data_IF_070528464618
#
_entry.id   IF_070528464618
#
_cell.length_a   1.000
_cell.length_b   1.000
_cell.length_c   1.000
_cell.angle_alpha   90.00
_cell.angle_beta   90.00
_cell.angle_gamma   90.00
#
_symmetry.space_group_name_H-M   'P 1'
#
loop_
_entity.id
_entity.type
_entity.pdbx_description
1 polymer ?
#
# COMPACT_ATOMS: atom_id res chain seq x y z
N UNK A 1 -27.73 72.90 45.62
CA UNK A 1 -26.49 72.56 45.92
C UNK A 1 -26.31 71.41 45.78
N UNK A 2 -25.11 71.00 45.10
CA UNK A 2 -24.63 69.69 44.91
C UNK A 2 -24.69 68.20 45.57
N UNK A 3 -24.70 67.23 45.57
CA UNK A 3 -24.01 66.66 44.27
C UNK A 3 -24.39 65.59 43.31
N UNK A 4 -23.38 65.13 42.32
CA UNK A 4 -23.28 64.51 41.04
C UNK A 4 -22.83 63.61 41.49
N UNK A 5 -23.20 62.29 41.34
CA UNK A 5 -21.91 60.79 41.25
C UNK A 5 -22.53 60.07 40.04
N UNK A 6 -21.29 59.42 39.94
CA UNK A 6 -20.60 59.03 38.78
C UNK A 6 -20.49 57.50 38.16
N UNK A 7 -20.73 56.88 36.98
CA UNK A 7 -20.54 55.20 36.41
C UNK A 7 -20.94 54.12 37.03
N UNK A 8 -20.67 53.17 36.32
CA UNK A 8 -20.32 53.19 35.13
C UNK A 8 -21.60 52.15 34.48
N UNK A 9 -21.04 52.49 32.69
CA UNK A 9 -22.28 51.39 31.54
C UNK A 9 -21.14 50.49 32.00
N UNK A 10 -22.03 48.86 32.16
CA UNK A 10 -21.34 47.23 32.19
C UNK A 10 -21.13 47.10 30.68
N UNK A 11 -19.78 47.40 30.56
CA UNK A 11 -19.29 46.82 29.07
C UNK A 11 -19.34 44.98 29.32
N UNK A 12 -20.58 44.68 28.43
CA UNK A 12 -20.44 42.82 28.15
C UNK A 12 -19.13 42.70 27.54
N UNK A 13 -18.88 42.32 28.31
CA UNK A 13 -17.76 41.02 27.70
C UNK A 13 -18.26 39.92 26.96
N UNK A 14 -18.97 39.56 25.58
CA UNK A 14 -19.13 38.36 24.78
C UNK A 14 -17.74 38.03 24.55
N UNK A 15 -17.24 36.57 25.57
CA UNK A 15 -16.12 36.32 25.11
C UNK A 15 -16.47 34.71 24.10
N UNK A 16 -16.53 35.66 22.60
CA UNK A 16 -16.95 34.43 21.61
C UNK A 16 -15.67 33.19 21.37
N UNK A 17 -15.67 32.63 21.97
CA UNK A 17 -15.14 31.22 22.12
C UNK A 17 -14.59 30.71 20.21
N UNK A 18 -13.74 31.57 19.92
CA UNK A 18 -13.41 30.57 18.53
C UNK A 18 -12.81 29.15 18.30
N UNK A 19 -14.13 28.24 18.07
CA UNK A 19 -13.95 27.05 17.93
C UNK A 19 -13.28 27.12 16.54
N UNK A 20 -11.62 27.03 16.47
CA UNK A 20 -11.30 26.70 15.53
C UNK A 20 -11.60 25.37 15.38
N UNK A 21 -12.00 24.96 13.84
CA UNK A 21 -12.51 23.24 13.49
C UNK A 21 -10.97 22.68 13.47
N UNK A 22 -10.14 21.92 14.26
CA UNK A 22 -9.39 20.92 14.67
C UNK A 22 -9.43 19.79 12.94
N UNK A 23 -8.52 20.36 12.22
CA UNK A 23 -8.77 20.01 10.74
C UNK A 23 -8.08 18.45 11.18
N UNK A 24 -9.02 17.75 11.26
CA UNK A 24 -8.92 16.24 11.48
C UNK A 24 -8.50 15.57 10.08
N UNK A 25 -7.04 14.99 10.41
CA UNK A 25 -6.75 14.38 9.14
C UNK A 25 -7.51 13.12 8.78
N UNK A 26 -8.04 12.64 7.80
CA UNK A 26 -8.51 11.65 7.68
C UNK A 26 -7.12 10.67 8.10
N UNK A 27 -8.12 9.35 8.50
CA UNK A 27 -7.40 8.20 9.11
C UNK A 27 -6.87 7.37 8.32
N UNK A 28 -6.23 6.51 8.77
CA UNK A 28 -5.16 5.31 7.75
C UNK A 28 -6.38 4.75 7.11
N UNK A 29 -7.20 4.12 7.90
CA UNK A 29 -8.49 2.94 7.05
C UNK A 29 -8.93 4.22 6.12
N UNK A 30 -9.45 5.59 6.64
CA UNK A 30 -10.35 6.13 5.27
C UNK A 30 -9.24 6.54 4.25
N UNK A 31 -8.21 6.86 4.45
CA UNK A 31 -6.85 7.38 3.42
C UNK A 31 -7.12 6.09 2.28
N UNK A 32 -7.14 5.00 2.96
CA UNK A 32 -6.57 3.39 2.35
C UNK A 32 -8.14 2.87 1.55
N UNK A 33 -9.37 3.55 2.24
CA UNK A 33 -10.68 3.09 1.93
C UNK A 33 -10.80 4.13 0.27
N UNK A 34 -10.41 5.65 0.57
CA UNK A 34 -10.00 6.27 -0.83
C UNK A 34 -9.28 5.86 -1.90
N UNK A 35 -8.32 5.31 -1.75
CA UNK A 35 -6.77 5.01 -2.82
C UNK A 35 -7.65 4.01 -3.02
N UNK A 36 -8.45 2.87 -2.49
CA UNK A 36 -8.44 1.63 -3.28
C UNK A 36 -9.89 1.33 -4.05
N UNK A 37 -10.46 3.18 -4.02
CA UNK A 37 -12.18 3.05 -4.34
C UNK A 37 -12.14 4.11 -5.70
N UNK A 38 -10.83 5.10 -5.52
CA UNK A 38 -10.31 6.25 -6.56
C UNK A 38 -9.20 6.22 -7.83
N UNK A 39 -8.73 4.85 -7.02
CA UNK A 39 -7.18 4.72 -7.86
C UNK A 39 -7.48 3.42 -8.30
N UNK A 40 -7.87 3.93 -9.85
CA UNK A 40 -7.99 2.63 -11.13
C UNK A 40 -7.13 2.55 -11.48
N UNK A 41 -6.10 2.74 -11.80
CA UNK A 41 -4.60 2.51 -12.13
C UNK A 41 -3.56 3.06 -11.32
N UNK A 42 -2.35 3.24 -11.01
CA UNK A 42 -1.29 3.69 -11.16
C UNK A 42 0.40 3.17 -11.16
N UNK A 43 1.18 3.99 -11.18
CA UNK A 43 2.40 3.63 -11.47
C UNK A 43 3.39 4.25 -10.21
N UNK A 44 4.54 3.49 -9.36
CA UNK A 44 5.49 3.94 -9.02
C UNK A 44 6.56 3.66 -9.02
N UNK A 45 8.10 4.16 -8.58
CA UNK A 45 9.26 3.37 -7.85
C UNK A 45 8.68 2.79 -6.60
N UNK A 46 9.68 1.75 -6.30
CA UNK A 46 9.72 1.56 -4.95
C UNK A 46 11.44 0.83 -4.34
N UNK A 47 11.70 1.36 -3.20
CA UNK A 47 12.85 0.63 -2.33
C UNK A 47 12.11 -0.25 -1.79
N UNK A 48 12.62 -1.67 -1.52
CA UNK A 48 12.54 -2.45 -0.29
C UNK A 48 13.60 -3.33 0.34
N UNK A 49 13.40 -3.34 1.85
CA UNK A 49 14.38 -3.98 2.49
C UNK A 49 14.21 -4.73 3.19
N UNK A 50 14.35 -5.82 2.96
CA UNK A 50 14.05 -7.64 3.59
C UNK A 50 15.06 -7.78 5.10
N UNK A 51 14.38 -7.37 6.22
CA UNK A 51 15.09 -8.08 6.71
C UNK A 51 14.79 -9.43 7.51
N UNK A 52 15.62 -10.32 7.97
CA UNK A 52 15.20 -11.67 8.49
C UNK A 52 15.68 -11.59 9.86
N UNK A 53 14.47 -12.22 10.68
CA UNK A 53 14.50 -12.12 12.48
C UNK A 53 16.11 -12.98 12.98
N UNK A 54 17.04 -13.59 12.08
CA UNK A 54 18.40 -14.59 12.15
C UNK A 54 19.35 -13.15 12.55
N UNK A 55 19.24 -11.82 11.91
CA UNK A 55 20.13 -10.79 12.08
C UNK A 55 20.91 -10.58 10.94
N UNK A 56 20.64 -11.47 10.24
CA UNK A 56 21.18 -11.39 8.72
C UNK A 56 21.33 -10.06 8.08
N UNK A 57 22.20 -9.51 7.21
CA UNK A 57 22.15 -7.97 6.57
C UNK A 57 20.98 -7.87 5.81
N UNK A 58 20.45 -7.05 5.73
CA UNK A 58 19.11 -6.44 5.26
C UNK A 58 19.39 -7.12 3.48
N UNK A 59 18.51 -7.76 2.75
CA UNK A 59 18.40 -7.68 1.51
C UNK A 59 18.12 -6.19 1.19
N UNK A 60 18.48 -5.66 0.26
CA UNK A 60 18.08 -4.26 -0.44
C UNK A 60 17.55 -4.36 -1.91
N UNK A 61 16.52 -4.16 -2.29
CA UNK A 61 15.96 -4.15 -3.73
C UNK A 61 15.15 -2.87 -4.41
N UNK A 62 14.95 -2.89 -5.23
CA UNK A 62 14.65 -1.54 -6.08
C UNK A 62 13.79 -1.89 -7.10
N UNK A 63 13.21 -1.16 -8.02
CA UNK A 63 12.15 -1.29 -8.98
C UNK A 63 11.26 -0.29 -9.44
N UNK A 64 10.16 -1.22 -10.22
CA UNK A 64 8.90 -0.21 -10.41
C UNK A 64 7.64 -1.65 -10.11
N UNK A 65 6.81 -0.19 -10.02
CA UNK A 65 5.13 -0.90 -10.32
C UNK A 65 4.59 -0.06 -10.56
N UNK A 66 3.46 -0.95 -11.96
CA UNK A 66 2.41 -0.58 -12.11
C UNK A 66 0.80 -1.69 -12.04
N UNK A 67 -0.15 -0.52 -11.79
CA UNK A 67 -1.37 -1.71 -11.60
C UNK A 67 -2.31 -1.22 -12.68
N UNK A 68 -3.46 -2.22 -13.06
CA UNK A 68 -4.67 -1.25 -13.40
C UNK A 68 -5.76 -2.16 -13.19
N UNK A 69 -6.52 -1.88 -12.35
CA UNK A 69 -7.95 -2.86 -11.81
C UNK A 69 -8.91 -2.93 -13.18
N UNK A 70 -9.18 -4.65 -12.37
CA UNK A 70 -8.95 -5.44 -11.89
C UNK A 70 -7.68 -6.02 -12.10
N UNK A 71 -7.36 -6.64 -11.18
CA UNK A 71 -6.08 -7.67 -11.12
C UNK A 71 -4.84 -7.63 -12.20
N UNK A 72 -5.14 -6.63 -12.65
CA UNK A 72 -3.40 -6.57 -13.77
C UNK A 72 -2.68 -6.04 -13.06
N UNK A 73 -1.65 -6.47 -12.77
CA UNK A 73 -0.07 -5.51 -12.21
C UNK A 73 1.12 -6.17 -12.99
N UNK A 74 1.95 -5.45 -12.99
CA UNK A 74 3.24 -5.66 -13.23
C UNK A 74 4.45 -4.84 -12.11
N UNK A 75 5.52 -5.94 -11.28
CA UNK A 75 6.14 -5.49 -10.60
C UNK A 75 7.30 -5.65 -10.78
N UNK A 76 8.23 -4.82 -11.06
CA UNK A 76 9.47 -5.10 -11.58
C UNK A 76 10.62 -4.90 -10.35
N UNK A 77 11.26 -6.09 -10.66
CA UNK A 77 12.91 -5.89 -9.34
C UNK A 77 13.80 -5.59 -10.48
N UNK A 78 14.62 -4.60 -10.39
CA UNK A 78 16.06 -4.13 -10.85
C UNK A 78 16.94 -4.21 -10.16
N UNK A 79 17.29 -4.36 -9.29
CA UNK A 79 18.37 -4.55 -8.72
C UNK A 79 18.10 -5.32 -7.27
N UNK A 80 18.98 -6.37 -6.71
CA UNK A 80 19.99 -6.26 -7.31
C UNK A 80 19.84 -8.09 -8.61
N UNK A 81 18.74 -8.19 -8.34
CA UNK A 81 18.58 -9.48 -9.27
C UNK A 81 17.43 -9.07 -9.71
N UNK A 82 17.26 -9.52 -10.93
CA UNK A 82 15.84 -8.95 -11.92
C UNK A 82 14.91 -10.10 -12.02
N UNK A 83 14.22 -9.70 -11.57
CA UNK A 83 12.79 -10.44 -11.64
C UNK A 83 11.58 -9.73 -11.92
N UNK A 84 10.36 -10.41 -12.48
CA UNK A 84 9.47 -9.78 -12.81
C UNK A 84 8.06 -10.68 -12.67
N UNK A 85 7.04 -9.96 -11.76
CA UNK A 85 5.85 -10.61 -11.76
C UNK A 85 5.19 -9.59 -12.46
N UNK A 86 3.94 -10.40 -13.41
CA UNK A 86 2.99 -9.62 -14.05
C UNK A 86 1.51 -10.71 -13.37
N UNK A 87 0.60 -9.86 -13.21
CA UNK A 87 -0.68 -9.97 -12.79
C UNK A 87 -1.39 -10.04 -14.39
N UNK A 88 -2.07 -10.36 -15.28
CA UNK A 88 -2.70 -10.49 -16.62
C UNK A 88 -4.43 -10.71 -16.12
N UNK A 89 -4.83 -10.75 -15.54
CA UNK A 89 -6.12 -10.65 -14.75
C UNK A 89 -6.56 -11.84 -14.22
N UNK A 90 -5.74 -13.24 -14.72
CA UNK A 90 -6.62 -14.65 -15.00
C UNK A 90 -5.05 -14.94 -14.06
N UNK A 91 -4.02 -14.93 -14.61
CA UNK A 91 -2.63 -15.89 -14.46
C UNK A 91 -1.72 -14.86 -13.30
N UNK A 92 -1.11 -15.53 -12.57
CA UNK A 92 0.23 -14.56 -12.04
C UNK A 92 1.73 -15.02 -12.74
N UNK A 93 2.49 -14.49 -13.56
CA UNK A 93 3.54 -14.92 -14.12
C UNK A 93 4.86 -14.75 -13.11
N UNK A 94 6.03 -15.19 -12.85
CA UNK A 94 6.72 -14.94 -12.29
C UNK A 94 8.04 -15.11 -12.93
N UNK A 95 8.90 -14.54 -13.65
CA UNK A 95 10.19 -14.53 -14.12
C UNK A 95 11.51 -14.10 -12.98
N UNK A 96 12.00 -15.01 -13.57
CA UNK A 96 13.33 -14.86 -12.82
C UNK A 96 14.19 -14.98 -13.70
N UNK A 97 14.54 -13.75 -14.01
CA UNK A 97 15.67 -13.57 -15.66
C UNK A 97 16.80 -14.45 -15.53
N UNK A 98 18.00 -13.78 -14.33
CA UNK A 98 19.03 -15.13 -13.87
C UNK A 98 18.92 -16.65 -14.21
N UNK A 99 17.77 -17.09 -13.63
CA UNK A 99 17.92 -18.48 -14.02
C UNK A 99 16.82 -18.71 -15.42
N UNK A 100 16.40 -17.77 -15.92
CA UNK A 100 15.70 -17.81 -17.10
C UNK A 100 14.15 -18.98 -16.61
N UNK A 101 13.84 -18.47 -15.38
CA UNK A 101 12.73 -19.53 -15.02
C UNK A 101 11.19 -18.94 -15.07
N UNK A 102 10.16 -19.38 -15.28
CA UNK A 102 9.02 -19.01 -15.05
C UNK A 102 7.81 -19.67 -14.67
N UNK A 103 7.39 -18.95 -13.23
CA UNK A 103 7.15 -19.81 -12.30
C UNK A 103 5.02 -19.11 -12.73
N UNK A 104 4.40 -19.91 -12.94
CA UNK A 104 3.05 -19.81 -13.60
C UNK A 104 2.03 -20.09 -12.25
N UNK A 105 1.16 -19.03 -12.14
CA UNK A 105 -0.45 -19.56 -11.10
C UNK A 105 -1.16 -18.98 -11.44
N UNK A 106 -2.47 -19.59 -10.88
CA UNK A 106 -3.61 -18.60 -10.86
C UNK A 106 -3.73 -17.85 -10.11
N UNK A 107 -4.00 -16.56 -10.24
CA UNK A 107 -4.18 -15.27 -9.53
C UNK A 107 -4.65 -15.77 -8.23
N UNK A 108 -6.21 -15.83 -8.23
CA UNK A 108 -7.15 -15.45 -7.40
C UNK A 108 -6.40 -16.71 -5.81
N UNK A 109 -6.01 -17.33 -6.11
CA UNK A 109 -4.48 -18.41 -5.26
C UNK A 109 -3.99 -17.56 -4.74
N UNK A 110 -3.41 -16.83 -5.61
CA UNK A 110 -1.69 -15.98 -5.46
C UNK A 110 -2.18 -14.89 -4.99
N UNK A 111 -2.76 -13.97 -4.48
CA UNK A 111 -3.70 -12.73 -4.31
C UNK A 111 -3.52 -12.70 -2.66
N UNK A 112 -4.23 -14.00 -2.44
CA UNK A 112 -4.11 -13.83 -0.79
C UNK A 112 -2.54 -14.19 -0.40
N UNK A 113 -2.14 -14.70 -1.04
CA UNK A 113 -0.47 -14.84 -0.49
C UNK A 113 0.62 -13.64 -1.03
N UNK A 114 0.21 -12.02 -1.51
CA UNK A 114 1.37 -11.24 -1.62
C UNK A 114 0.90 -10.25 -1.61
N UNK A 115 2.01 -8.77 -0.82
CA UNK A 115 1.16 -7.46 -0.65
C UNK A 115 1.19 -6.41 -1.70
N UNK A 116 1.87 -7.14 -3.14
CA UNK A 116 1.19 -6.31 -4.19
C UNK A 116 -0.36 -6.62 -4.34
N UNK A 117 -1.05 -7.61 -4.18
CA UNK A 117 -2.78 -7.86 -4.17
C UNK A 117 -3.30 -7.00 -3.38
N UNK A 118 -2.73 -6.24 -1.83
CA UNK A 118 -3.31 -5.67 -1.05
C UNK A 118 -3.57 -4.47 -2.26
N UNK A 119 -2.85 -4.22 -2.91
CA UNK A 119 -2.27 -2.58 -3.75
C UNK A 119 -3.33 -2.65 -4.61
N UNK A 120 -3.33 -3.61 -5.47
CA UNK A 120 -3.34 -3.65 -6.73
C UNK A 120 -5.29 -4.96 -7.05
N UNK A 121 -5.48 -5.04 -5.77
CA UNK A 121 -6.60 -6.06 -5.81
C UNK A 121 -8.33 -5.61 -5.73
N UNK A 122 -9.21 -6.16 -6.30
CA UNK A 122 -10.41 -5.90 -5.74
C UNK A 122 -10.85 -5.01 -4.90
N UNK A 123 -12.14 -4.44 -4.74
CA UNK A 123 -12.75 -3.61 -3.49
C UNK A 123 -13.17 -5.06 -2.47
N UNK A 124 -12.61 -5.88 -2.94
CA UNK A 124 -12.95 -7.11 -1.73
C UNK A 124 -12.37 -7.60 -0.39
N UNK A 125 -11.40 -6.54 -0.16
CA UNK A 125 -10.81 -6.52 0.83
C UNK A 125 -11.08 -6.52 2.50
N UNK A 126 -11.90 -6.21 2.37
CA UNK A 126 -13.01 -6.31 3.71
C UNK A 126 -13.55 -7.83 3.95
N UNK A 127 -13.49 -8.88 3.05
CA UNK A 127 -13.64 -10.12 2.71
C UNK A 127 -12.98 -11.28 2.79
N UNK A 128 -11.27 -10.44 2.58
CA UNK A 128 -10.62 -11.29 3.05
C UNK A 128 -9.28 -10.36 4.24
N UNK A 129 -9.55 -9.51 4.74
CA UNK A 129 -8.62 -8.92 5.46
C UNK A 129 -9.63 -8.22 6.83
N UNK A 130 -8.65 -8.49 7.56
CA UNK A 130 -9.60 -7.44 8.68
C UNK A 130 -8.78 -6.03 8.82
N UNK A 131 -9.28 -4.90 8.52
CA UNK A 131 -8.81 -3.47 8.53
C UNK A 131 -8.76 -2.86 9.59
N UNK A 132 -7.71 -2.43 10.16
CA UNK A 132 -7.56 -1.57 11.67
C UNK A 132 -6.77 -0.49 11.38
N UNK A 133 -7.26 0.71 12.24
CA UNK A 133 -6.71 1.92 12.05
C UNK A 133 -5.17 1.50 13.13
N UNK A 134 -4.00 2.33 13.16
CA UNK A 134 -2.58 1.64 12.96
C UNK A 134 -2.04 3.38 13.48
N UNK A 135 -2.27 4.29 13.37
CA UNK A 135 -2.31 5.69 14.26
C UNK A 135 -1.03 6.09 12.99
N UNK A 136 -0.78 7.45 13.76
CA UNK A 136 -0.03 8.42 12.77
C UNK A 136 0.89 8.13 13.46
N UNK A 137 2.22 8.24 12.19
CA UNK A 137 3.77 8.02 12.71
C UNK A 137 4.39 8.69 11.33
N UNK A 138 5.89 9.93 11.49
CA UNK A 138 6.45 10.53 11.05
C UNK A 138 5.59 11.06 9.83
N UNK A 139 4.14 11.68 10.44
CA UNK A 139 3.19 12.37 8.94
C UNK A 139 2.62 11.31 8.47
N UNK A 140 2.51 10.01 8.33
CA UNK A 140 1.82 9.06 7.47
C UNK A 140 0.39 8.52 8.59
N UNK A 141 -0.61 8.46 8.02
CA UNK A 141 -1.09 7.94 8.71
C UNK A 141 -1.50 6.10 8.32
N UNK A 142 -1.60 5.44 9.39
CA UNK A 142 -1.28 3.80 9.32
C UNK A 142 -2.72 3.18 9.37
N UNK A 143 -2.82 2.50 8.47
CA UNK A 143 -4.00 1.02 8.14
C UNK A 143 -2.65 -0.56 8.48
N UNK A 144 -3.87 -1.02 9.37
CA UNK A 144 -3.23 -2.23 9.58
C UNK A 144 -4.14 -3.32 8.66
N UNK A 145 -3.67 -4.67 7.75
CA UNK A 145 -4.30 -5.48 7.51
C UNK A 145 -4.14 -6.84 7.63
N UNK A 146 -4.78 -7.64 8.45
CA UNK A 146 -4.44 -8.87 8.84
C UNK A 146 -5.49 -9.68 8.01
N UNK A 147 -4.58 -11.03 7.58
CA UNK A 147 -5.62 -11.99 6.74
C UNK A 147 -6.71 -12.34 7.76
N UNK A 148 -7.89 -12.50 7.64
CA UNK A 148 -8.91 -13.34 7.98
C UNK A 148 -8.91 -15.02 8.30
N UNK A 149 -8.28 -15.80 7.35
CA UNK A 149 -7.43 -16.41 7.28
C UNK A 149 -5.81 -16.68 7.29
N UNK A 150 -5.45 -17.15 8.76
CA UNK A 150 -4.53 -17.24 9.22
C UNK A 150 -3.60 -18.57 8.53
N UNK A 151 -3.78 -19.31 7.91
CA UNK A 151 -3.44 -20.60 7.28
C UNK A 151 -3.06 -20.44 6.21
N UNK A 152 -3.53 -19.66 5.48
CA UNK A 152 -3.55 -19.46 3.49
C UNK A 152 -2.58 -18.34 3.26
N UNK A 153 -2.03 -17.53 4.63
CA UNK A 153 -1.58 -16.41 4.18
C UNK A 153 -0.29 -16.26 4.17
N UNK A 154 0.69 -15.59 2.89
CA UNK A 154 1.84 -15.55 3.27
C UNK A 154 2.73 -14.86 4.32
N UNK A 155 1.81 -14.08 5.15
CA UNK A 155 2.28 -12.72 5.53
C UNK A 155 1.28 -12.89 6.96
N UNK A 156 1.54 -12.47 8.22
CA UNK A 156 0.97 -12.47 9.46
C UNK A 156 0.35 -10.99 9.42
N UNK A 157 0.52 -9.98 8.88
CA UNK A 157 0.04 -8.69 8.78
C UNK A 157 0.93 -7.89 8.11
N UNK A 158 0.00 -6.41 7.21
CA UNK A 158 0.64 -5.37 6.40
C UNK A 158 0.03 -4.35 6.99
N UNK A 159 1.35 -3.38 7.34
CA UNK A 159 1.03 -2.11 7.45
C UNK A 159 0.85 -1.16 6.39
N UNK A 160 0.21 -0.38 5.94
CA UNK A 160 0.28 0.69 5.13
C UNK A 160 0.24 2.24 5.64
N UNK A 161 1.12 2.82 5.15
CA UNK A 161 1.46 3.86 5.89
C UNK A 161 0.93 5.16 4.64
N UNK A 162 -0.11 6.12 4.81
CA UNK A 162 -0.34 6.54 3.59
C UNK A 162 -0.45 8.14 4.11
N UNK A 163 -0.40 8.94 3.12
CA UNK A 163 -0.17 10.60 2.88
C UNK A 163 -1.11 10.98 1.72
N UNK A 164 -1.95 11.78 2.04
CA UNK A 164 -2.72 12.40 0.75
C UNK A 164 -3.36 11.26 -0.32
N UNK A 165 -4.13 10.25 0.95
CA UNK A 165 -4.62 8.83 0.37
C UNK A 165 -3.76 8.61 -0.77
N UNK A 166 -2.26 8.77 -1.06
CA UNK A 166 -1.72 7.47 -1.30
C UNK A 166 -0.74 6.73 -0.50
N UNK A 167 0.28 5.12 -0.60
CA UNK A 167 0.56 4.68 -0.25
C UNK A 167 2.00 5.34 -0.35
N UNK A 168 2.64 5.74 1.02
CA UNK A 168 4.24 5.88 0.70
C UNK A 168 4.98 4.44 1.41
N UNK A 169 4.48 4.38 2.53
CA UNK A 169 5.24 3.19 3.43
C UNK A 169 4.08 1.87 2.98
N UNK A 170 4.64 0.70 2.96
CA UNK A 170 4.47 -0.48 3.27
C UNK A 170 5.43 -1.30 4.55
N UNK A 171 4.68 -2.35 5.46
CA UNK A 171 5.51 -2.88 5.80
C UNK A 171 4.85 -4.49 5.99
N UNK A 172 5.44 -5.33 5.71
CA UNK A 172 4.92 -6.77 6.17
C UNK A 172 6.01 -7.58 6.46
N UNK A 173 4.89 -8.43 7.31
CA UNK A 173 5.46 -9.44 8.40
C UNK A 173 5.11 -10.48 8.19
N UNK A 174 5.54 -11.34 7.78
CA UNK A 174 5.65 -12.93 7.85
C UNK A 174 5.81 -13.89 8.97
N UNK A 175 5.19 -15.11 9.05
CA UNK A 175 4.43 -15.72 10.00
C UNK A 175 6.31 -16.34 10.36
N UNK A 176 7.64 -16.19 9.49
CA UNK A 176 8.92 -16.53 10.04
C UNK A 176 9.74 -15.68 10.71
N UNK A 177 8.93 -14.29 11.06
CA UNK A 177 9.64 -13.22 11.25
C UNK A 177 10.43 -12.26 10.59
N UNK A 178 10.42 -12.44 9.09
CA UNK A 178 11.03 -11.62 8.11
C UNK A 178 10.26 -10.09 8.43
N UNK A 179 10.72 -9.14 8.53
CA UNK A 179 10.03 -7.82 8.07
C UNK A 179 10.66 -7.31 6.72
N UNK A 180 9.36 -7.18 5.75
CA UNK A 180 9.77 -6.45 4.56
C UNK A 180 9.37 -4.59 4.48
N UNK A 181 10.03 -3.85 4.15
CA UNK A 181 9.64 -2.63 4.38
C UNK A 181 9.45 -2.24 2.65
N UNK A 182 8.84 -1.76 2.32
CA UNK A 182 8.81 -1.15 0.86
C UNK A 182 8.45 0.27 1.03
N UNK A 183 9.14 1.16 0.60
CA UNK A 183 9.39 2.67 -0.04
C UNK A 183 8.70 2.80 -1.17
N UNK A 184 7.89 3.96 -1.31
CA UNK A 184 7.07 3.82 -2.51
C UNK A 184 7.59 5.87 -3.20
N UNK A 185 8.01 5.70 -4.31
CA UNK A 185 8.41 7.01 -4.80
C UNK A 185 7.70 7.31 -5.80
N UNK A 186 7.69 8.95 -6.70
CA UNK A 186 7.04 9.03 -7.60
C UNK A 186 5.87 8.50 -8.21
N UNK A 187 4.59 8.13 -6.65
CA UNK A 187 3.51 7.70 -6.67
C UNK A 187 2.52 8.57 -8.15
N UNK A 188 2.36 7.78 -9.20
CA UNK A 188 1.09 8.63 -10.29
C UNK A 188 0.18 7.79 -10.00
N UNK A 189 -1.23 8.53 -9.70
CA UNK A 189 -2.94 8.21 -9.92
C UNK A 189 -3.00 8.22 -10.73
N UNK A 190 -4.09 7.08 -10.98
CA UNK A 190 -4.60 7.08 -12.73
C UNK A 190 -3.75 7.64 -13.65
N UNK A 191 -2.76 6.81 -13.87
CA UNK A 191 -1.61 7.29 -15.27
C UNK A 191 -2.63 6.77 -16.47
N UNK A 192 -2.32 7.03 -17.59
CA UNK A 192 -2.67 6.28 -18.90
C UNK A 192 -1.48 5.36 -18.88
N UNK A 193 -1.97 3.85 -19.20
CA UNK A 193 -1.13 2.84 -18.86
C UNK A 193 -1.47 1.87 -20.18
N UNK A 194 -0.86 1.47 -21.01
CA UNK A 194 -1.08 0.25 -22.17
C UNK A 194 -1.77 -0.90 -21.63
N UNK A 195 -2.58 -1.77 -22.44
CA UNK A 195 -2.94 -2.78 -21.83
C UNK A 195 -1.89 -3.75 -21.94
N UNK A 196 -0.69 -3.54 -23.04
CA UNK A 196 -0.06 -4.72 -23.01
C UNK A 196 1.23 -4.56 -21.99
N UNK A 197 0.99 -3.46 -21.48
CA UNK A 197 2.07 -3.71 -20.30
C UNK A 197 2.34 -4.73 -19.02
N UNK A 198 0.87 -5.23 -19.39
CA UNK A 198 0.28 -6.34 -18.18
C UNK A 198 0.27 -7.72 -18.68
N UNK A 199 0.43 -7.63 -20.22
CA UNK A 199 0.79 -9.13 -20.77
C UNK A 199 1.91 -9.67 -20.58
N UNK A 200 2.39 -10.99 -20.46
CA UNK A 200 3.64 -11.75 -20.56
C UNK A 200 3.44 -13.00 -21.60
N UNK A 201 4.62 -13.18 -21.94
CA UNK A 201 4.59 -13.92 -23.25
C UNK A 201 6.54 -14.62 -22.37
N UNK A 202 6.49 -15.58 -22.35
CA UNK A 202 7.71 -16.73 -21.66
C UNK A 202 8.67 -16.88 -22.67
N UNK A 203 10.09 -15.69 -22.37
CA UNK A 203 11.30 -16.01 -23.27
C UNK A 203 11.67 -16.74 -23.72
N UNK A 204 12.17 -17.25 -25.30
CA UNK A 204 12.35 -18.53 -25.19
C UNK A 204 12.99 -19.50 -24.71
N UNK A 205 13.51 -20.67 -25.04
CA UNK A 205 13.85 -21.19 -23.74
C UNK A 205 13.76 -21.26 -22.21
N UNK A 206 13.08 -20.31 -21.93
CA UNK A 206 12.53 -20.35 -20.44
C UNK A 206 12.25 -21.75 -19.91
N UNK A 207 12.62 -22.08 -18.73
CA UNK A 207 11.70 -23.17 -18.00
C UNK A 207 10.47 -22.66 -17.58
N UNK A 208 8.94 -23.39 -17.65
CA UNK A 208 8.08 -22.63 -17.21
C UNK A 208 7.47 -23.67 -16.50
N UNK A 209 7.24 -23.48 -15.30
CA UNK A 209 6.39 -24.25 -13.94
C UNK A 209 5.19 -23.80 -13.75
N UNK A 210 4.23 -24.77 -13.27
CA UNK A 210 3.20 -24.17 -12.53
C UNK A 210 1.76 -24.51 -13.54
N UNK A 211 0.71 -24.28 -13.12
CA UNK A 211 -0.90 -24.50 -13.56
C UNK A 211 -1.50 -22.72 -14.21
#
# INVERSE_FOLDING_TARGET
>A
MKPRFWHPALFWLATCLLLTPALANASGPEQFKTFITTTHSARAHFSQTVTAKSGRKPQLSQGTLAFARPGRFRWSYEKPYEQLLVGDGQRLWIFDRDLNQVTVKKLGQALGASPAALLAGDNALDKNFIITDAGTTDGLEFVEAMPRNKDEGSFELVRIGLSDNLPRLMIVHDHFGQKTVLTFHQFERNPPLAADLFRFTPPKGADVIGE
#
